data_IF_358438330133
#
_entry.id   IF_358438330133
#
_cell.length_a   1.000
_cell.length_b   1.000
_cell.length_c   1.000
_cell.angle_alpha   90.00
_cell.angle_beta   90.00
_cell.angle_gamma   90.00
#
_symmetry.space_group_name_H-M   'P 1'
#
loop_
_entity.id
_entity.type
_entity.pdbx_description
1 polymer ?
#
# COMPACT_ATOMS: atom_id res chain seq x y z
N UNK A 1 -20.84 31.68 -9.80
CA UNK A 1 -20.48 30.58 -9.72
C UNK A 1 -18.79 31.25 -9.02
N UNK A 2 -18.75 30.46 -7.74
CA UNK A 2 -17.80 31.16 -7.26
C UNK A 2 -16.62 30.23 -7.43
N UNK A 3 -15.64 31.26 -8.88
CA UNK A 3 -14.24 30.68 -9.19
C UNK A 3 -13.12 30.41 -7.94
N UNK A 4 -12.35 29.90 -8.07
CA UNK A 4 -11.28 30.08 -7.04
C UNK A 4 -10.63 31.05 -7.60
N UNK A 5 -9.12 31.04 -6.27
CA UNK A 5 -8.44 32.44 -6.19
C UNK A 5 -7.78 32.37 -7.64
N UNK A 6 -7.86 31.54 -7.99
CA UNK A 6 -6.68 31.45 -9.55
C UNK A 6 -7.40 31.00 -11.01
N UNK A 7 -8.62 31.45 -10.63
CA UNK A 7 -9.58 31.32 -11.93
C UNK A 7 -9.98 30.19 -12.61
N UNK A 8 -10.09 29.21 -12.19
CA UNK A 8 -10.27 27.95 -12.53
C UNK A 8 -11.78 27.31 -11.88
N UNK A 9 -12.16 26.53 -12.99
CA UNK A 9 -13.49 26.26 -12.10
C UNK A 9 -13.67 24.99 -11.06
N UNK A 10 -14.48 25.07 -9.82
CA UNK A 10 -14.32 24.82 -8.68
C UNK A 10 -14.33 22.49 -8.83
N UNK A 11 -15.05 22.53 -10.22
CA UNK A 11 -15.37 21.44 -10.53
C UNK A 11 -13.97 20.81 -11.41
N UNK A 12 -13.06 21.66 -11.56
CA UNK A 12 -12.07 21.37 -12.54
C UNK A 12 -10.95 20.54 -11.80
N UNK A 13 -10.25 20.62 -10.12
CA UNK A 13 -9.57 20.39 -9.83
C UNK A 13 -9.56 19.04 -9.28
N UNK A 14 -8.82 18.37 -10.43
CA UNK A 14 -8.54 16.77 -10.22
C UNK A 14 -7.18 16.63 -9.83
N UNK A 15 -7.04 15.85 -9.22
CA UNK A 15 -5.52 14.91 -8.56
C UNK A 15 -5.24 13.69 -8.49
N UNK A 16 -3.94 13.15 -9.55
CA UNK A 16 -3.78 11.61 -10.17
C UNK A 16 -3.48 11.10 -8.11
N UNK A 17 -4.22 9.95 -8.33
CA UNK A 17 -4.01 9.19 -6.82
C UNK A 17 -2.52 8.93 -7.05
N UNK A 18 -1.97 9.00 -5.59
CA UNK A 18 -0.80 8.50 -4.88
C UNK A 18 -0.84 7.06 -4.94
N UNK A 19 -1.87 6.42 -4.38
CA UNK A 19 -1.88 5.19 -3.59
C UNK A 19 -4.04 4.74 -4.01
N UNK A 20 -4.30 3.82 -4.20
CA UNK A 20 -5.65 3.69 -3.72
C UNK A 20 -6.10 3.29 -2.66
N UNK A 21 -5.51 3.77 -1.36
CA UNK A 21 -6.00 4.02 -0.18
C UNK A 21 -6.59 5.79 -0.31
N UNK A 22 -6.48 6.27 -1.18
CA UNK A 22 -7.09 7.20 -0.88
C UNK A 22 -8.85 7.61 -1.42
N UNK A 23 -8.89 7.29 -2.38
CA UNK A 23 -10.10 6.82 -3.23
C UNK A 23 -10.83 5.54 -2.40
N UNK A 24 -10.25 4.70 -1.87
CA UNK A 24 -11.14 3.84 -1.03
C UNK A 24 -11.33 4.61 0.58
N UNK A 25 -10.37 5.45 0.70
CA UNK A 25 -10.80 6.21 2.29
C UNK A 25 -11.88 6.67 2.10
N UNK A 26 -12.32 7.86 0.69
CA UNK A 26 -13.18 9.25 0.25
C UNK A 26 -14.21 7.99 0.09
N UNK A 27 -14.14 6.41 -0.62
CA UNK A 27 -15.61 6.12 -0.87
C UNK A 27 -16.31 6.04 -0.02
N UNK A 28 -16.34 6.21 1.32
CA UNK A 28 -17.50 5.97 2.18
C UNK A 28 -17.58 7.44 3.09
N UNK A 29 -17.43 8.01 2.31
CA UNK A 29 -17.44 9.75 3.10
C UNK A 29 -19.36 9.93 3.51
N UNK A 30 -18.94 10.14 4.94
CA UNK A 30 -20.39 10.45 5.20
C UNK A 30 -21.18 9.95 5.61
N UNK A 31 -21.01 7.98 5.34
CA UNK A 31 -21.78 6.74 5.53
C UNK A 31 -21.59 7.00 7.25
N UNK A 32 -22.86 6.27 7.22
CA UNK A 32 -22.69 5.40 8.87
C UNK A 32 -23.11 3.94 8.14
N UNK A 33 -22.10 3.02 8.89
CA UNK A 33 -22.12 1.54 8.26
C UNK A 33 -22.69 0.77 9.46
N UNK A 34 -23.14 -0.04 9.31
CA UNK A 34 -23.84 -1.14 10.13
C UNK A 34 -22.98 -2.04 10.91
N UNK A 35 -22.90 -2.31 12.26
CA UNK A 35 -21.60 -2.57 12.75
C UNK A 35 -21.34 -4.23 12.39
N UNK A 36 -22.77 -4.94 11.74
CA UNK A 36 -22.23 -6.36 10.58
C UNK A 36 -21.84 -5.97 9.75
N UNK A 37 -21.44 -5.03 9.27
CA UNK A 37 -20.93 -4.92 7.62
C UNK A 37 -19.54 -4.92 8.17
N UNK A 38 -19.12 -5.08 9.35
CA UNK A 38 -17.17 -4.52 9.84
C UNK A 38 -17.07 -5.87 10.12
N UNK A 39 -15.69 -6.35 9.42
CA UNK A 39 -14.78 -5.59 9.11
C UNK A 39 -15.35 -5.23 7.75
N UNK A 40 -14.84 -4.35 6.65
CA UNK A 40 -14.96 -4.36 5.24
C UNK A 40 -13.16 -4.13 4.98
N UNK A 41 -13.21 -5.52 4.01
CA UNK A 41 -12.16 -5.42 3.81
C UNK A 41 -11.74 -5.16 1.94
N UNK A 42 -10.79 -4.51 1.57
CA UNK A 42 -10.64 -4.26 0.25
C UNK A 42 -9.44 -4.40 -0.43
N UNK A 43 -8.93 -5.10 -1.44
CA UNK A 43 -7.95 -5.40 -2.58
C UNK A 43 -7.98 -3.74 -3.35
N UNK A 44 -7.27 -2.91 -3.20
CA UNK A 44 -7.34 -2.00 -4.17
C UNK A 44 -6.20 -1.84 -5.28
N UNK A 45 -6.62 -2.64 -6.63
CA UNK A 45 -5.58 -2.05 -7.85
C UNK A 45 -5.91 -0.89 -8.32
N UNK A 46 -4.54 -0.36 -8.33
CA UNK A 46 -4.63 1.39 -9.13
C UNK A 46 -3.00 1.83 -9.24
N UNK A 47 -2.92 2.08 -10.72
CA UNK A 47 -2.01 2.83 -11.06
C UNK A 47 -1.55 4.02 -10.17
N UNK A 48 -0.49 4.36 -9.62
CA UNK A 48 0.06 5.21 -8.54
C UNK A 48 0.95 6.24 -8.93
N UNK A 49 0.48 7.13 -9.10
CA UNK A 49 1.44 8.69 -8.81
C UNK A 49 1.87 9.27 -8.49
N UNK A 50 3.08 9.82 -8.46
CA UNK A 50 4.11 10.26 -7.41
C UNK A 50 4.73 11.27 -7.74
N UNK A 51 5.00 12.80 -7.34
CA UNK A 51 5.82 13.63 -7.81
C UNK A 51 7.36 13.41 -7.33
N UNK A 52 7.80 12.39 -6.38
CA UNK A 52 8.73 12.09 -5.55
C UNK A 52 9.83 13.45 -5.46
N UNK A 53 9.22 14.79 -5.15
CA UNK A 53 9.61 16.27 -4.82
C UNK A 53 9.80 15.42 -3.53
N UNK A 54 11.52 15.83 -3.12
CA UNK A 54 12.31 16.28 -2.28
C UNK A 54 13.30 15.16 -2.24
N UNK A 55 13.21 13.77 -2.91
CA UNK A 55 14.69 12.76 -3.58
C UNK A 55 15.40 13.03 -4.83
N UNK A 56 16.00 14.28 -4.90
CA UNK A 56 16.53 15.24 -6.15
C UNK A 56 17.82 13.69 -5.68
N UNK A 57 18.83 13.27 -6.53
CA UNK A 57 19.83 12.20 -6.78
C UNK A 57 19.48 11.31 -6.22
N UNK A 58 18.68 10.78 -4.89
CA UNK A 58 18.34 9.11 -4.75
C UNK A 58 17.70 8.18 -5.38
N UNK A 59 18.11 7.08 -5.73
CA UNK A 59 17.42 5.84 -6.52
C UNK A 59 16.99 6.59 -7.60
N UNK A 60 18.08 6.86 -8.44
CA UNK A 60 17.43 7.56 -9.33
C UNK A 60 17.56 6.40 -11.28
N UNK A 61 18.24 5.38 -10.86
CA UNK A 61 18.39 4.51 -12.00
C UNK A 61 17.60 3.05 -11.76
N UNK A 62 16.63 2.71 -12.64
CA UNK A 62 16.07 1.50 -12.90
C UNK A 62 14.55 2.08 -12.51
N UNK A 63 13.71 1.18 -11.92
CA UNK A 63 12.32 1.58 -11.53
C UNK A 63 11.79 1.34 -9.85
N UNK A 64 12.97 1.39 -9.12
CA UNK A 64 12.96 1.10 -8.24
C UNK A 64 12.10 2.55 -6.93
N UNK A 65 12.24 3.46 -7.98
CA UNK A 65 11.77 4.98 -7.26
C UNK A 65 11.54 5.39 -8.83
N UNK A 66 9.93 5.53 -9.12
CA UNK A 66 9.37 5.66 -10.43
C UNK A 66 8.06 7.01 -9.61
N UNK A 67 7.94 7.56 -10.64
CA UNK A 67 6.48 8.37 -11.06
C UNK A 67 5.35 7.58 -11.17
N UNK A 68 5.08 7.08 -11.71
CA UNK A 68 4.21 5.62 -11.58
C UNK A 68 4.58 4.70 -11.63
N UNK A 69 3.86 3.81 -10.88
CA UNK A 69 4.05 2.24 -10.61
C UNK A 69 2.32 1.78 -10.25
N UNK A 70 2.04 -0.03 -10.73
CA UNK A 70 1.02 -0.48 -10.36
C UNK A 70 1.06 -0.95 -8.54
N UNK A 71 0.16 -0.63 -8.54
CA UNK A 71 0.06 -1.31 -6.64
C UNK A 71 -1.21 -2.13 -6.29
N UNK A 72 -1.30 -2.75 -5.29
CA UNK A 72 -2.18 -3.78 -4.61
C UNK A 72 -1.94 -3.18 -3.55
N UNK A 73 -3.12 -2.64 -3.43
CA UNK A 73 -3.31 -2.00 -1.45
C UNK A 73 -4.39 -2.79 -0.84
N UNK A 74 -4.14 -3.23 0.66
CA UNK A 74 -4.93 -4.18 1.32
C UNK A 74 -5.89 -2.21 1.57
N UNK A 75 -7.44 -2.32 2.03
CA UNK A 75 -7.87 -1.53 2.79
C UNK A 75 -8.53 -1.78 3.93
N UNK A 76 -8.77 -1.75 5.21
CA UNK A 76 -9.56 -2.24 6.17
C UNK A 76 -10.44 -1.41 6.68
N UNK A 77 -11.72 -1.03 7.16
CA UNK A 77 -12.49 -0.57 7.94
C UNK A 77 -13.08 -1.60 8.84
N UNK A 78 -13.02 -1.35 9.99
CA UNK A 78 -13.12 -2.02 11.58
C UNK A 78 -13.83 -1.53 12.43
N UNK A 79 -14.37 -1.98 13.59
CA UNK A 79 -14.19 -1.52 14.85
C UNK A 79 -12.99 -1.34 15.79
N UNK A 80 -13.15 -0.19 16.64
CA UNK A 80 -11.94 0.24 17.60
C UNK A 80 -11.36 -0.90 17.63
N UNK A 81 -12.25 -1.76 18.65
CA UNK A 81 -11.73 -3.06 19.53
C UNK A 81 -10.69 -3.90 18.46
N UNK A 82 -11.26 -4.18 17.33
CA UNK A 82 -10.76 -5.14 16.01
C UNK A 82 -9.81 -4.51 15.27
N UNK A 83 -8.79 -3.07 15.33
CA UNK A 83 -8.31 -2.56 14.66
C UNK A 83 -6.86 -3.12 14.85
N UNK A 84 -6.20 -4.17 15.92
CA UNK A 84 -5.19 -4.86 16.24
C UNK A 84 -5.23 -5.81 15.36
N UNK A 85 -5.73 -6.55 15.58
CA UNK A 85 -6.74 -8.17 15.07
C UNK A 85 -6.06 -7.94 13.35
N UNK A 86 -6.78 -6.68 12.97
CA UNK A 86 -7.09 -6.59 11.34
C UNK A 86 -5.66 -6.31 10.88
N UNK A 87 -5.02 -4.86 11.89
CA UNK A 87 -3.46 -5.42 11.12
C UNK A 87 -2.54 -6.28 11.28
N UNK A 88 -2.81 -7.65 12.52
CA UNK A 88 -1.93 -8.39 12.16
C UNK A 88 -2.35 -9.65 11.22
N UNK A 89 -3.73 -9.45 10.58
CA UNK A 89 -4.16 -10.18 9.82
C UNK A 89 -3.54 -9.55 8.26
N UNK A 90 -3.27 -8.36 8.15
CA UNK A 90 -2.97 -7.65 6.50
C UNK A 90 -1.30 -7.57 6.95
N UNK A 91 -0.82 -7.62 8.00
CA UNK A 91 0.68 -7.73 8.10
C UNK A 91 1.44 -9.38 7.54
N UNK A 92 0.47 -10.50 8.07
CA UNK A 92 0.27 -11.82 7.51
C UNK A 92 0.04 -12.13 6.23
N UNK A 93 -0.87 -11.18 5.76
CA UNK A 93 -1.21 -11.35 4.22
C UNK A 93 0.11 -11.08 3.94
N UNK A 94 0.57 -9.93 4.10
CA UNK A 94 1.66 -9.48 3.10
C UNK A 94 3.08 -10.04 3.27
N UNK A 95 3.26 -10.77 4.10
CA UNK A 95 4.49 -11.44 4.70
C UNK A 95 4.07 -13.31 4.27
N UNK A 96 2.88 -13.81 4.19
CA UNK A 96 2.66 -14.67 3.17
C UNK A 96 3.28 -14.40 1.26
N UNK A 97 2.88 -13.06 1.56
CA UNK A 97 2.80 -12.53 -0.22
C UNK A 97 4.47 -12.74 -0.77
N UNK A 98 5.62 -12.03 0.33
CA UNK A 98 6.50 -12.25 0.03
C UNK A 98 7.04 -13.91 0.08
N UNK A 99 6.58 -14.70 1.29
CA UNK A 99 7.40 -15.76 1.07
C UNK A 99 6.72 -16.89 0.42
N UNK A 100 5.97 -16.71 -0.23
CA UNK A 100 5.69 -17.59 -1.84
C UNK A 100 6.38 -16.91 -2.64
N UNK A 101 6.93 -15.49 -2.58
CA UNK A 101 7.71 -15.07 -4.17
C UNK A 101 9.36 -15.67 -3.65
N UNK A 102 9.42 -16.23 -2.54
CA UNK A 102 10.72 -16.78 -2.44
C UNK A 102 11.24 -15.94 -2.16
N UNK A 103 11.39 -14.57 -1.13
CA UNK A 103 11.95 -13.31 -0.91
C UNK A 103 12.35 -13.27 0.56
N UNK A 104 13.49 -12.74 0.53
CA UNK A 104 14.12 -13.04 2.56
C UNK A 104 13.75 -11.32 2.33
N UNK A 105 13.08 -11.63 4.03
CA UNK A 105 12.52 -9.89 4.72
C UNK A 105 12.85 -9.93 5.63
N UNK A 106 13.34 -8.66 6.41
CA UNK A 106 12.60 -8.63 7.84
C UNK A 106 11.21 -7.88 7.82
N UNK A 107 10.92 -7.41 8.88
CA UNK A 107 9.76 -6.96 9.71
C UNK A 107 9.75 -5.97 11.09
N UNK A 108 9.78 -4.26 10.61
CA UNK A 108 10.45 -3.49 11.75
C UNK A 108 9.20 -2.84 11.42
N UNK A 109 9.23 -2.26 12.92
CA UNK A 109 8.02 -1.51 13.51
C UNK A 109 8.92 -0.03 13.73
N UNK A 110 8.16 1.05 13.18
CA UNK A 110 7.86 2.32 12.95
C UNK A 110 8.77 3.38 13.86
N UNK A 111 9.59 3.85 14.20
CA UNK A 111 9.66 4.73 15.61
C UNK A 111 8.52 5.89 15.27
N UNK A 112 8.27 6.55 16.52
CA UNK A 112 7.28 7.72 16.53
C UNK A 112 7.55 8.57 15.71
N UNK A 113 8.78 9.12 15.95
CA UNK A 113 9.99 10.46 14.76
C UNK A 113 9.60 10.31 13.75
N UNK A 114 9.30 9.03 12.89
CA UNK A 114 9.27 8.18 11.57
C UNK A 114 7.49 8.18 10.78
N UNK A 115 6.74 8.08 11.98
CA UNK A 115 5.06 8.27 11.70
C UNK A 115 5.17 9.13 10.89
N UNK A 116 4.06 9.15 9.84
CA UNK A 116 3.53 9.77 9.27
C UNK A 116 2.20 9.91 10.25
N UNK A 117 1.39 11.32 10.27
CA UNK A 117 0.46 12.12 10.84
C UNK A 117 -0.86 11.45 11.31
N UNK A 118 -1.14 10.68 10.34
CA UNK A 118 -2.71 9.80 10.35
C UNK A 118 -2.01 8.17 10.87
N UNK A 119 -0.90 8.13 10.88
CA UNK A 119 -0.32 6.66 11.54
C UNK A 119 -0.46 6.18 12.92
N UNK A 120 -1.52 5.98 13.70
CA UNK A 120 -0.74 5.34 15.22
C UNK A 120 -0.03 4.18 15.26
N UNK A 121 0.04 3.42 14.37
CA UNK A 121 1.09 2.31 14.27
C UNK A 121 1.60 1.79 13.22
N UNK A 122 2.92 1.57 12.79
CA UNK A 122 2.93 1.43 11.26
C UNK A 122 4.21 0.37 11.15
N UNK A 123 3.87 -0.75 10.49
CA UNK A 123 5.13 -1.84 10.09
C UNK A 123 5.59 -1.23 8.54
N UNK A 124 6.73 -2.04 8.25
CA UNK A 124 7.34 -2.23 7.03
C UNK A 124 8.07 -3.39 7.56
N UNK A 125 7.72 -4.47 6.12
CA UNK A 125 8.13 -5.75 5.54
C UNK A 125 9.49 -4.95 4.55
N UNK A 126 10.74 -5.06 4.95
CA UNK A 126 11.74 -4.53 4.23
C UNK A 126 12.69 -5.80 3.78
N UNK A 127 12.53 -6.16 2.44
CA UNK A 127 13.01 -6.76 1.24
C UNK A 127 14.82 -7.14 1.46
N UNK A 128 15.37 -8.12 1.63
CA UNK A 128 16.93 -8.16 1.38
C UNK A 128 17.23 -7.63 -0.31
N UNK A 129 18.19 -7.10 -0.42
CA UNK A 129 18.63 -6.58 -1.82
C UNK A 129 19.85 -6.73 -2.09
N UNK A 130 20.11 -8.22 -2.51
CA UNK A 130 21.80 -8.41 -2.92
C UNK A 130 22.96 -7.39 -3.36
N UNK A 131 22.46 -7.02 -4.54
CA UNK A 131 23.43 -6.03 -5.53
C UNK A 131 23.32 -4.50 -4.89
N UNK A 132 22.26 -4.11 -3.87
CA UNK A 132 22.38 -3.29 -2.74
C UNK A 132 22.78 -3.44 -1.42
N UNK A 133 23.16 -4.51 -0.82
CA UNK A 133 23.69 -5.28 0.18
C UNK A 133 22.86 -4.25 1.47
N UNK A 134 21.28 -4.61 1.59
CA UNK A 134 20.90 -3.98 1.96
C UNK A 134 19.13 -4.00 2.18
N UNK A 135 18.76 -3.96 3.01
CA UNK A 135 17.09 -4.18 3.37
C UNK A 135 16.23 -2.96 2.81
N UNK A 136 15.48 -3.33 1.88
CA UNK A 136 14.68 -1.94 1.30
C UNK A 136 13.10 -2.57 1.73
N UNK A 137 12.52 -1.49 1.72
CA UNK A 137 10.73 -1.10 2.20
C UNK A 137 10.06 -1.66 1.08
N UNK A 138 9.72 -2.58 0.57
CA UNK A 138 8.91 -3.21 -0.26
C UNK A 138 7.24 -3.19 0.18
N UNK A 139 6.48 -2.85 1.59
CA UNK A 139 5.61 -3.13 1.75
C UNK A 139 5.19 -2.17 3.60
N UNK A 140 4.52 -1.47 3.62
CA UNK A 140 3.96 -0.45 4.29
C UNK A 140 2.72 -0.96 5.01
N UNK A 141 2.40 -0.87 6.59
CA UNK A 141 0.91 -1.41 7.06
C UNK A 141 0.60 -0.35 8.16
N UNK A 142 -0.35 0.23 8.39
CA UNK A 142 -0.77 1.26 9.16
C UNK A 142 -2.24 1.05 9.65
N UNK A 143 -1.83 1.46 10.92
CA UNK A 143 -3.15 1.16 11.58
C UNK A 143 -3.72 2.71 12.16
N UNK A 144 -4.52 3.18 11.18
CA UNK A 144 -4.85 5.14 11.03
C UNK A 144 -6.10 5.39 12.21
N UNK A 145 -6.61 4.26 12.94
CA UNK A 145 -7.09 4.82 14.26
C UNK A 145 -8.42 5.07 13.29
N UNK A 146 -8.95 6.17 13.92
CA UNK A 146 -10.35 7.20 13.84
C UNK A 146 -9.63 9.00 13.23
N UNK A 147 -8.57 8.40 12.61
CA UNK A 147 -8.40 9.83 11.77
C UNK A 147 -8.40 10.21 10.65
N UNK A 148 -8.34 9.00 9.86
CA UNK A 148 -9.33 9.24 8.34
C UNK A 148 -10.48 9.03 8.59
N UNK A 149 -11.09 8.18 9.06
CA UNK A 149 -12.56 8.48 9.85
C UNK A 149 -13.33 9.92 9.76
N UNK A 150 -12.60 10.23 10.59
CA UNK A 150 -12.83 11.86 10.82
C UNK A 150 -13.25 12.58 9.85
N UNK A 151 -11.91 12.79 9.45
CA UNK A 151 -11.89 13.66 8.17
C UNK A 151 -13.31 12.87 7.11
N UNK A 152 -13.47 11.64 6.87
CA UNK A 152 -14.31 11.55 6.06
C UNK A 152 -15.65 11.41 6.47
N UNK A 153 -15.90 11.70 8.00
CA UNK A 153 -17.22 11.60 8.44
C UNK A 153 -17.92 10.40 8.80
N UNK A 154 -16.98 9.39 8.21
CA UNK A 154 -17.26 7.78 8.08
C UNK A 154 -17.91 7.23 9.94
N UNK A 155 -18.54 6.84 9.52
CA UNK A 155 -18.83 6.43 11.47
C UNK A 155 -19.75 4.96 11.21
N UNK A 156 -19.51 4.37 12.51
CA UNK A 156 -20.33 3.23 12.81
C UNK A 156 -21.71 3.12 13.76
N UNK A 157 -22.95 2.94 13.48
CA UNK A 157 -23.90 3.06 14.65
C UNK A 157 -25.33 2.78 14.25
N UNK A 158 -26.40 2.79 15.05
CA UNK A 158 -27.79 2.39 14.89
C UNK A 158 -28.92 3.72 14.28
N UNK A 159 -28.36 4.39 15.80
CA UNK A 159 -29.19 5.38 15.71
C UNK A 159 -28.37 6.93 15.77
N UNK A 160 -28.54 7.89 15.39
CA UNK A 160 -27.39 9.18 15.11
C UNK A 160 -26.89 9.47 16.16
N UNK A 161 -27.32 9.41 17.79
CA UNK A 161 -26.98 10.06 18.97
C UNK A 161 -25.88 8.83 19.58
N UNK A 162 -25.59 7.33 19.29
CA UNK A 162 -24.40 6.51 19.37
C UNK A 162 -23.40 6.70 18.63
N UNK A 163 -23.45 7.49 17.36
CA UNK A 163 -22.64 6.87 16.02
C UNK A 163 -20.69 6.94 16.55
N UNK A 164 -20.32 5.76 16.21
CA UNK A 164 -18.88 6.15 16.85
C UNK A 164 -17.80 6.06 15.26
N UNK A 165 -17.27 6.81 15.20
CA UNK A 165 -16.26 6.91 14.50
C UNK A 165 -15.84 5.06 13.83
N UNK A 166 -15.29 4.91 13.09
CA UNK A 166 -14.79 3.29 12.47
C UNK A 166 -13.43 3.44 12.65
N UNK A 167 -12.49 2.39 12.27
CA UNK A 167 -11.38 2.42 12.41
C UNK A 167 -10.66 2.16 11.12
N UNK A 168 -9.79 3.17 10.24
CA UNK A 168 -9.11 2.65 8.97
C UNK A 168 -7.55 2.12 8.99
N UNK A 169 -7.79 1.45 8.71
CA UNK A 169 -5.97 0.69 8.18
C UNK A 169 -6.15 0.33 6.91
N UNK A 170 -4.72 0.77 6.11
CA UNK A 170 -3.96 0.51 5.09
C UNK A 170 -3.23 -0.08 5.15
N UNK A 171 -2.60 -1.12 4.24
CA UNK A 171 -1.09 -1.66 3.68
C UNK A 171 -1.15 -2.05 2.35
N UNK A 172 0.48 -1.91 1.94
CA UNK A 172 0.71 -2.40 0.21
C UNK A 172 0.62 -3.63 0.29
N UNK A 173 -0.07 -4.04 -0.45
CA UNK A 173 0.53 -5.82 -0.31
C UNK A 173 1.69 -6.08 -1.40
N UNK A 174 1.24 -5.62 -2.48
CA UNK A 174 1.94 -5.57 -3.38
C UNK A 174 2.57 -4.03 -4.67
N UNK A 175 3.81 -3.55 -4.45
CA UNK A 175 4.34 -2.42 -5.19
C UNK A 175 4.87 -2.87 -6.38
N UNK A 176 4.59 -2.81 -7.55
CA UNK A 176 5.13 -4.09 -8.52
C UNK A 176 6.51 -4.16 -8.75
N UNK A 177 6.37 -2.74 -9.24
CA UNK A 177 8.31 -2.17 -9.97
C UNK A 177 9.26 -2.55 -8.78
N UNK A 178 8.87 -2.15 -7.27
CA UNK A 178 9.76 -2.65 -6.24
C UNK A 178 10.20 -3.81 -6.25
N UNK A 179 9.10 -4.78 -6.22
CA UNK A 179 8.66 -6.38 -6.07
C UNK A 179 9.48 -6.60 -7.29
N UNK A 180 9.29 -6.01 -8.36
CA UNK A 180 10.10 -6.87 -9.34
C UNK A 180 11.62 -6.57 -9.59
N UNK A 181 12.33 -5.61 -8.97
CA UNK A 181 13.61 -5.35 -8.57
C UNK A 181 14.33 -5.94 -7.07
N UNK A 182 13.46 -6.63 -6.61
CA UNK A 182 13.56 -7.42 -5.44
C UNK A 182 13.97 -8.64 -6.07
N UNK A 183 13.06 -9.10 -7.13
CA UNK A 183 12.47 -10.57 -8.20
C UNK A 183 14.02 -10.56 -8.66
N UNK A 184 14.74 -9.60 -9.67
CA UNK A 184 15.35 -10.12 -10.51
C UNK A 184 16.60 -9.92 -9.69
N UNK A 185 16.95 -9.19 -8.33
CA UNK A 185 18.33 -9.46 -7.59
C UNK A 185 18.19 -10.40 -7.12
N UNK A 186 16.95 -11.26 -6.47
CA UNK A 186 17.24 -12.68 -5.81
C UNK A 186 17.05 -13.58 -6.85
N UNK A 187 16.53 -13.84 -7.76
CA UNK A 187 16.27 -14.94 -8.96
C UNK A 187 17.06 -14.84 -9.85
N UNK A 188 18.47 -13.85 -9.94
CA UNK A 188 19.21 -14.15 -11.27
C UNK A 188 20.42 -15.07 -10.93
N UNK A 189 20.84 -15.40 -12.43
CA UNK A 189 22.08 -16.61 -12.59
C UNK A 189 23.25 -16.02 -13.65
N UNK A 190 23.67 -16.65 -13.91
CA UNK A 190 24.85 -15.73 -15.09
C UNK A 190 24.49 -15.67 -16.04
N UNK A 191 22.51 -16.56 -16.75
CA UNK A 191 22.20 -16.61 -17.81
C UNK A 191 21.06 -15.79 -18.02
N UNK A 192 20.63 -15.63 -17.10
CA UNK A 192 19.35 -14.64 -16.87
C UNK A 192 18.40 -14.40 -15.87
N UNK A 193 17.02 -14.54 -15.22
CA UNK A 193 16.22 -14.92 -14.38
C UNK A 193 15.33 -16.14 -14.28
N UNK A 194 15.31 -16.42 -13.11
CA UNK A 194 14.61 -17.52 -12.78
C UNK A 194 12.91 -16.97 -12.43
N UNK A 195 11.86 -17.27 -13.01
CA UNK A 195 10.76 -16.49 -12.41
C UNK A 195 10.15 -17.98 -11.20
N UNK A 196 9.83 -17.14 -9.93
CA UNK A 196 9.77 -17.53 -9.05
C UNK A 196 8.44 -18.64 -9.29
N UNK A 197 8.43 -19.61 -8.43
CA UNK A 197 7.17 -21.00 -9.07
C UNK A 197 5.89 -20.53 -9.39
N UNK A 198 5.10 -19.44 -8.10
CA UNK A 198 4.26 -19.37 -8.32
C UNK A 198 3.36 -18.31 -8.75
N UNK A 199 4.45 -17.45 -9.64
CA UNK A 199 4.22 -16.52 -10.60
C UNK A 199 4.41 -17.33 -12.05
N UNK A 200 4.70 -18.84 -12.51
CA UNK A 200 4.57 -19.63 -13.64
C UNK A 200 3.59 -19.55 -14.06
N UNK A 201 2.42 -19.66 -13.12
CA UNK A 201 0.67 -20.05 -13.63
C UNK A 201 0.26 -18.65 -14.29
N UNK A 202 0.81 -17.72 -14.03
CA UNK A 202 0.44 -16.48 -14.44
C UNK A 202 1.35 -15.72 -15.53
N UNK A 203 2.33 -16.20 -15.99
CA UNK A 203 3.51 -16.01 -16.63
C UNK A 203 2.89 -17.00 -18.19
N UNK A 204 1.99 -18.05 -18.03
CA UNK A 204 1.72 -18.83 -19.41
C UNK A 204 2.93 -19.85 -19.68
N UNK A 205 3.30 -20.47 -18.07
CA UNK A 205 4.21 -21.44 -18.08
C UNK A 205 5.80 -20.85 -18.45
N UNK A 206 6.43 -19.76 -18.37
CA UNK A 206 7.84 -19.25 -18.69
C UNK A 206 8.32 -19.36 -17.15
N UNK A 207 9.05 -19.87 -17.00
CA UNK A 207 9.65 -20.07 -16.00
C UNK A 207 11.16 -19.90 -15.54
N UNK A 208 11.91 -19.19 -16.90
CA UNK A 208 13.19 -18.60 -16.89
C UNK A 208 13.00 -17.46 -18.22
N UNK A 209 13.72 -16.53 -17.87
CA UNK A 209 13.68 -14.75 -18.62
C UNK A 209 15.38 -14.84 -18.88
N UNK A 210 15.94 -15.55 -20.07
CA UNK A 210 17.29 -14.95 -20.36
C UNK A 210 17.42 -13.79 -20.88
N UNK A 211 18.72 -13.91 -20.10
CA UNK A 211 19.83 -12.08 -21.08
C UNK A 211 19.80 -11.92 -22.20
N UNK A 212 19.37 -10.79 -22.91
CA UNK A 212 19.97 -10.86 -24.26
C UNK A 212 21.31 -10.43 -24.63
N UNK A 213 21.50 -11.30 -25.58
CA UNK A 213 23.16 -11.45 -25.51
C UNK A 213 23.49 -9.92 -26.38
#
# INVERSE_FOLDING_TARGET
IPVGEDGRDKDSDLYLIATSEQPLCALHRGEVLQEKQLPIKYAGLSTCFRKQAGAHGRETWGIFRVHQFEKVEQFVITKPEQSDEAQNEMMRTAEEFYQFLDLPYQVISIVAGALNDAAARKFDLEAWFPGYNQYKELMSCSNCTDYQSRSMKTKMGHKKEEDRYVYMLNGTLVATTRSLCCILENHQTPEGVRVPRVLVPFMGGVEFLPYTN
#
